data_IF_130195891527
#
_entry.id   IF_130195891527
#
_cell.length_a   1.000
_cell.length_b   1.000
_cell.length_c   1.000
_cell.angle_alpha   90.00
_cell.angle_beta   90.00
_cell.angle_gamma   90.00
#
_symmetry.space_group_name_H-M   'P 1'
#
loop_
_entity.id
_entity.type
_entity.pdbx_description
1 polymer ?
#
# COMPACT_ATOMS: atom_id res chain seq x y z
N UNK A 1 12.42 -0.54 8.67
CA UNK A 1 12.36 0.59 8.16
C UNK A 1 11.05 0.16 6.87
N UNK A 2 9.94 0.55 7.19
CA UNK A 2 9.23 0.43 5.76
C UNK A 2 9.22 1.33 4.84
N UNK A 3 9.68 1.16 3.73
CA UNK A 3 9.48 2.09 2.66
C UNK A 3 8.06 3.00 2.32
N UNK A 4 8.15 4.11 2.13
CA UNK A 4 7.15 4.90 1.59
C UNK A 4 6.10 4.02 0.88
N UNK A 5 6.65 3.11 -0.09
CA UNK A 5 6.08 2.08 -0.89
C UNK A 5 4.97 0.86 -0.05
N UNK A 6 5.59 0.82 0.94
CA UNK A 6 4.67 -0.42 1.56
C UNK A 6 4.08 0.15 2.27
N UNK A 7 4.27 1.21 3.27
CA UNK A 7 3.45 2.11 4.16
C UNK A 7 1.97 1.76 3.16
N UNK A 8 2.40 2.45 1.78
CA UNK A 8 1.20 2.71 1.03
C UNK A 8 0.16 2.07 1.10
N UNK A 9 1.03 0.34 0.48
CA UNK A 9 0.68 -0.86 0.26
C UNK A 9 -0.16 -1.05 1.06
N UNK A 10 0.37 -1.76 2.27
CA UNK A 10 -0.59 -1.76 3.62
C UNK A 10 -1.56 -1.02 3.97
N UNK A 11 -1.39 0.46 3.44
CA UNK A 11 -2.92 1.52 3.89
C UNK A 11 -3.92 0.64 3.33
N UNK A 12 -3.50 0.54 2.24
CA UNK A 12 -4.48 -0.31 0.86
C UNK A 12 -4.97 -1.28 1.41
N UNK A 13 -3.99 -2.26 1.46
CA UNK A 13 -4.49 -3.17 2.30
C UNK A 13 -5.12 -3.85 3.73
N UNK A 14 -5.31 -2.77 3.72
CA UNK A 14 -6.05 -2.61 4.76
C UNK A 14 -7.67 -1.67 5.15
N UNK A 15 -7.14 -0.93 4.16
CA UNK A 15 -8.75 -0.52 3.23
C UNK A 15 -9.59 -1.35 3.00
N UNK A 16 -9.29 -2.36 2.23
CA UNK A 16 -9.60 -3.49 1.30
C UNK A 16 -10.53 -2.63 0.41
N UNK A 17 -11.65 -3.32 0.44
CA UNK A 17 -12.36 -2.85 -1.31
C UNK A 17 -13.33 -1.14 -1.47
N UNK A 18 -12.61 -0.60 -0.23
CA UNK A 18 -13.38 0.95 0.15
C UNK A 18 -12.07 1.66 -0.38
N UNK A 19 -10.78 1.28 -0.41
CA UNK A 19 -9.60 1.47 -0.86
C UNK A 19 -9.07 3.27 0.17
N UNK A 20 -8.23 3.77 -0.31
CA UNK A 20 -7.74 4.76 0.19
C UNK A 20 -7.20 6.25 -0.51
N UNK A 21 -8.15 6.87 -0.24
CA UNK A 21 -7.84 8.26 -1.04
C UNK A 21 -6.39 9.07 -1.05
N UNK A 22 -6.14 9.61 -1.81
CA UNK A 22 -4.36 10.13 -2.33
C UNK A 22 -4.38 11.40 -0.85
N UNK A 23 -5.55 11.80 -0.05
CA UNK A 23 -5.49 12.57 1.10
C UNK A 23 -5.08 11.76 2.10
N UNK A 24 -5.39 10.25 2.25
CA UNK A 24 -5.24 9.75 3.28
C UNK A 24 -3.37 9.02 3.44
N UNK A 25 -3.03 9.40 2.17
CA UNK A 25 -1.75 9.17 1.96
C UNK A 25 -0.94 10.54 2.41
N UNK A 26 -1.32 11.29 2.38
CA UNK A 26 -0.44 12.60 2.32
C UNK A 26 -0.49 12.80 3.58
N UNK A 27 -1.58 12.06 4.60
CA UNK A 27 -1.36 12.50 6.30
C UNK A 27 -0.45 11.86 6.45
N UNK A 28 0.29 10.50 6.09
CA UNK A 28 1.74 10.20 6.38
C UNK A 28 2.53 10.39 5.90
N UNK A 29 2.64 10.86 4.60
CA UNK A 29 3.83 11.57 3.38
C UNK A 29 3.24 13.10 3.18
N UNK A 30 4.75 13.93 3.56
CA UNK A 30 4.53 15.19 3.38
C UNK A 30 5.14 15.52 1.54
N UNK A 31 5.54 14.73 1.37
CA UNK A 31 6.29 15.04 -0.36
C UNK A 31 5.51 14.61 -0.95
N UNK A 32 4.52 15.33 -1.80
CA UNK A 32 3.74 15.35 -2.82
C UNK A 32 4.56 14.32 -4.22
N UNK A 33 5.13 15.78 -4.71
CA UNK A 33 5.68 14.61 -5.85
C UNK A 33 6.55 13.02 -5.74
N UNK A 34 6.93 12.85 -4.52
CA UNK A 34 7.35 11.69 -3.89
C UNK A 34 6.25 10.59 -4.04
N UNK A 35 4.96 11.31 -3.42
CA UNK A 35 3.67 10.30 -3.62
C UNK A 35 3.11 10.21 -4.45
N UNK A 36 3.34 10.55 -5.89
CA UNK A 36 2.74 11.03 -7.32
C UNK A 36 3.55 9.88 -8.04
N UNK A 37 4.88 10.15 -7.86
CA UNK A 37 5.52 9.14 -8.54
C UNK A 37 5.14 8.02 -7.88
N UNK A 38 4.90 7.57 -6.80
CA UNK A 38 5.13 6.26 -6.17
C UNK A 38 3.57 5.97 -6.57
N UNK A 39 2.77 6.32 -6.54
CA UNK A 39 1.44 5.97 -7.00
C UNK A 39 1.28 5.82 -8.77
N UNK A 40 1.69 6.45 -9.36
CA UNK A 40 2.16 6.26 -10.91
C UNK A 40 2.84 4.87 -10.88
N UNK A 41 3.42 4.48 -10.51
CA UNK A 41 4.42 3.29 -10.42
C UNK A 41 4.08 2.07 -10.02
N UNK A 42 2.87 2.33 -8.81
CA UNK A 42 2.60 1.02 -8.07
C UNK A 42 0.95 0.87 -9.19
N UNK A 43 0.35 1.87 -10.42
CA UNK A 43 -0.78 1.69 -10.94
C UNK A 43 -0.23 1.08 -12.66
N UNK A 44 0.79 1.65 -12.61
CA UNK A 44 1.86 0.90 -13.84
C UNK A 44 2.55 -0.70 -13.57
N UNK A 45 2.61 -1.13 -12.81
CA UNK A 45 3.11 -1.99 -12.22
C UNK A 45 1.81 -3.09 -12.21
N UNK A 46 0.65 -2.50 -11.84
CA UNK A 46 -0.41 -3.42 -11.95
C UNK A 46 -0.49 -3.81 -10.31
N UNK A 47 -0.53 -3.30 -9.76
CA UNK A 47 -0.49 -3.36 -7.77
C UNK A 47 -2.16 -2.65 -7.35
N UNK A 48 -2.14 -1.50 -8.11
CA UNK A 48 -3.53 -0.31 -7.43
C UNK A 48 -4.04 -0.20 -8.97
N UNK A 49 -5.37 0.17 -8.60
CA UNK A 49 -6.23 0.93 -9.61
C UNK A 49 -6.61 2.16 -8.52
N UNK A 50 -6.08 3.07 -9.66
CA UNK A 50 -6.68 4.66 -9.62
C UNK A 50 -8.01 4.91 -9.81
N UNK A 51 -9.17 5.01 -9.17
CA UNK A 51 -10.64 5.70 -9.47
C UNK A 51 -10.31 7.15 -8.71
N UNK A 52 -9.86 7.75 -9.53
CA UNK A 52 -10.48 9.39 -9.20
C UNK A 52 -9.98 9.62 -7.69
N UNK A 53 -8.19 9.63 -7.25
CA UNK A 53 -8.28 9.36 -6.31
C UNK A 53 -7.71 8.22 -5.32
N UNK A 54 -9.30 7.62 -5.68
CA UNK A 54 -9.05 6.55 -4.78
C UNK A 54 -8.28 5.39 -5.35
N UNK A 55 -7.29 4.85 -4.63
CA UNK A 55 -6.54 3.92 -4.73
C UNK A 55 -6.86 2.25 -4.12
N UNK A 56 -7.22 1.42 -5.34
CA UNK A 56 -8.05 -0.08 -4.53
C UNK A 56 -6.84 -0.55 -4.75
N UNK A 57 -6.41 -1.89 -4.55
CA UNK A 57 -5.48 -3.07 -4.55
C UNK A 57 -6.18 -3.13 -5.81
N UNK A 58 -5.58 -3.93 -7.30
CA UNK A 58 -5.76 -5.02 -7.77
C UNK A 58 -5.47 -6.24 -6.98
N UNK A 59 -6.33 -7.40 -7.58
CA UNK A 59 -6.31 -8.69 -7.15
C UNK A 59 -5.31 -9.45 -7.08
N UNK A 60 -4.28 -8.98 -7.98
CA UNK A 60 -2.58 -9.09 -8.00
C UNK A 60 -2.16 -8.68 -6.73
N UNK A 61 -2.08 -6.92 -6.60
CA UNK A 61 -1.67 -6.42 -5.53
C UNK A 61 -1.97 -7.28 -4.16
N UNK A 62 -3.32 -7.15 -4.15
CA UNK A 62 -4.08 -7.91 -2.64
C UNK A 62 -3.34 -9.17 -2.36
N UNK A 63 -3.43 -10.03 -3.78
CA UNK A 63 -2.52 -11.28 -3.48
C UNK A 63 -1.28 -10.78 -2.97
N UNK A 64 -0.53 -10.44 -3.44
CA UNK A 64 0.76 -10.20 -2.63
C UNK A 64 1.19 -9.76 -1.36
N UNK A 65 0.21 -8.50 -1.49
CA UNK A 65 0.42 -7.73 -0.15
C UNK A 65 -0.23 -8.85 1.31
N UNK A 66 -1.29 -9.71 0.90
CA UNK A 66 -1.70 -10.53 2.01
C UNK A 66 -0.75 -11.33 1.84
N UNK A 67 0.07 -12.22 1.65
CA UNK A 67 1.24 -12.90 1.45
C UNK A 67 2.43 -12.37 2.58
N UNK A 68 2.72 -11.06 1.74
CA UNK A 68 3.60 -10.43 2.62
C UNK A 68 3.45 -10.24 3.75
N UNK A 69 2.44 -9.44 4.05
CA UNK A 69 2.19 -9.07 5.24
C UNK A 69 2.02 -9.94 6.36
N UNK A 70 1.02 -11.15 6.14
CA UNK A 70 0.90 -12.65 6.63
C UNK A 70 2.64 -12.99 6.83
N UNK A 71 3.23 -12.77 6.79
CA UNK A 71 4.65 -13.32 6.75
C UNK A 71 5.37 -12.34 7.74
N UNK A 72 5.54 -11.02 7.32
CA UNK A 72 5.67 -10.47 8.48
C UNK A 72 5.65 -10.64 9.84
N UNK A 73 4.07 -10.65 10.30
CA UNK A 73 3.35 -11.19 11.05
C UNK A 73 4.16 -12.69 11.63
N UNK A 74 4.18 -13.67 11.28
CA UNK A 74 4.61 -15.01 11.55
C UNK A 74 6.14 -14.78 12.00
N UNK A 75 6.82 -13.84 11.25
CA UNK A 75 8.41 -13.43 11.29
C UNK A 75 8.35 -12.46 12.70
N UNK A 76 7.61 -11.70 12.67
CA UNK A 76 7.52 -11.06 13.84
C UNK A 76 7.67 -11.65 15.45
N UNK A 77 6.66 -12.29 15.16
CA UNK A 77 6.58 -13.18 16.17
C UNK A 77 7.31 -14.09 16.72
N UNK A 78 7.77 -14.79 15.78
CA UNK A 78 8.96 -15.68 16.03
C UNK A 78 10.13 -14.59 16.71
N UNK A 79 10.34 -13.69 16.20
CA UNK A 79 11.39 -12.46 16.17
C UNK A 79 10.59 -11.86 17.74
N UNK A 80 9.49 -11.50 17.72
CA UNK A 80 9.10 -10.77 19.15
C UNK A 80 8.80 -11.32 20.07
N UNK A 81 9.01 -12.93 20.16
CA UNK A 81 8.60 -14.00 20.88
C UNK A 81 8.58 -13.74 22.71
#
# INVERSE_FOLDING_TARGET
DDSPSMAMVKMAWQAGDRGCDESDFRAVMDDRLFLDRRIDAMERDGWVDNSEGNLILTPLGRLWATVFFKAQLVLGMDEGG
#
